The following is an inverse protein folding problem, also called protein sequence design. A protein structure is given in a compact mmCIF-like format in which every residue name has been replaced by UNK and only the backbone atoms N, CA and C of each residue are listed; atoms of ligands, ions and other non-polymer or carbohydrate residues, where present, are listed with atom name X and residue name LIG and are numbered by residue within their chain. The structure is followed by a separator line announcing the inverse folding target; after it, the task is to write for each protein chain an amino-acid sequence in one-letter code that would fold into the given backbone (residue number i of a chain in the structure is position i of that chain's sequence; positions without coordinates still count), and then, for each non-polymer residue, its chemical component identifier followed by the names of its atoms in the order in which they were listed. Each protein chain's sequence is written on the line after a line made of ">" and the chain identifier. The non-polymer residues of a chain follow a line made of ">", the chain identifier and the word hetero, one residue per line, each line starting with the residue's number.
data_IF_431695823497
#
_entry.id   IF_431695823497
#
_cell.length_a   1.000
_cell.length_b   1.000
_cell.length_c   1.000
_cell.angle_alpha   90.00
_cell.angle_beta   90.00
_cell.angle_gamma   90.00
#
_symmetry.space_group_name_H-M   'P 1'
#
loop_
_entity.id
_entity.type
_entity.pdbx_description
1 polymer ?
#
# COMPACT_ATOMS: atom_id res chain seq x y z
N UNK A 1 13.50 8.97 2.23
CA UNK A 1 13.67 8.78 0.82
C UNK A 1 14.47 7.40 0.29
N UNK A 2 13.81 7.01 -1.10
CA UNK A 2 14.56 5.99 -1.51
C UNK A 2 15.89 5.93 -2.00
N UNK A 3 16.65 4.93 -2.00
CA UNK A 3 18.24 5.11 -2.34
C UNK A 3 18.34 4.64 -3.77
N UNK A 4 19.12 5.12 -4.65
CA UNK A 4 19.27 4.35 -6.00
C UNK A 4 19.83 2.81 -5.26
N UNK A 5 19.41 1.84 -6.67
CA UNK A 5 19.59 0.51 -6.23
C UNK A 5 19.92 -0.10 -4.75
N UNK A 6 18.98 0.32 -4.40
CA UNK A 6 18.67 -0.70 -2.87
C UNK A 6 17.46 -1.44 -3.27
N UNK A 7 17.11 -2.51 -3.20
CA UNK A 7 16.09 -3.71 -3.30
C UNK A 7 14.58 -3.38 -2.77
N UNK A 8 13.55 -2.98 -3.70
CA UNK A 8 11.97 -2.79 -3.11
C UNK A 8 11.57 -4.21 -3.35
N UNK A 9 10.49 -4.47 -2.66
CA UNK A 9 9.62 -5.39 -2.47
C UNK A 9 8.08 -4.91 -2.80
N UNK A 10 7.53 -4.65 -3.67
CA UNK A 10 6.00 -4.73 -4.17
C UNK A 10 4.84 -5.50 -3.92
N UNK A 11 4.52 -5.87 -2.83
CA UNK A 11 3.37 -6.63 -2.15
C UNK A 11 2.29 -6.47 -2.94
N UNK A 12 1.76 -7.51 -4.01
CA UNK A 12 0.33 -7.55 -4.44
C UNK A 12 0.39 -6.05 -5.46
N UNK A 13 1.36 -6.65 -6.37
CA UNK A 13 1.83 -5.44 -7.76
C UNK A 13 0.87 -5.48 -8.13
N UNK A 14 -0.54 -6.04 -8.74
CA UNK A 14 -1.23 -5.68 -9.36
C UNK A 14 -0.99 -5.39 -10.90
N UNK A 15 -1.40 -4.56 -11.75
CA UNK A 15 -1.11 -4.41 -12.51
C UNK A 15 0.57 -3.95 -13.26
N UNK A 16 1.05 -3.66 -12.16
CA UNK A 16 2.64 -3.44 -12.16
C UNK A 16 3.00 -2.12 -12.07
N UNK A 17 2.23 -0.92 -12.28
CA UNK A 17 1.75 0.49 -11.79
C UNK A 17 3.11 0.96 -11.25
N UNK A 18 2.41 0.73 -9.75
CA UNK A 18 3.36 1.07 -8.97
C UNK A 18 4.78 0.64 -8.92
N UNK A 19 5.42 -0.71 -9.44
CA UNK A 19 6.38 -1.16 -9.49
C UNK A 19 7.35 -0.31 -10.86
N UNK A 20 6.37 -0.06 -12.03
CA UNK A 20 7.14 0.73 -12.79
C UNK A 20 7.36 1.79 -12.46
N UNK A 21 6.53 2.81 -11.82
CA UNK A 21 6.51 4.19 -11.07
C UNK A 21 7.92 3.98 -10.22
N UNK A 22 7.99 3.13 -9.17
CA UNK A 22 8.82 3.28 -8.25
C UNK A 22 10.41 2.90 -8.76
N UNK A 23 10.37 2.13 -9.79
CA UNK A 23 11.83 2.07 -10.53
C UNK A 23 12.15 3.01 -11.39
N UNK A 24 11.21 3.36 -11.96
CA UNK A 24 11.73 4.83 -13.21
C UNK A 24 12.05 6.01 -12.62
N UNK A 25 11.23 6.44 -11.82
CA UNK A 25 11.35 8.17 -10.72
C UNK A 25 12.40 7.72 -9.39
N UNK A 26 12.73 6.06 -9.05
CA UNK A 26 13.34 6.91 -7.85
C UNK A 26 14.99 5.59 -7.72
N UNK A 27 14.66 4.95 -9.15
CA UNK A 27 15.89 4.28 -9.01
C UNK A 27 16.35 3.21 -8.41
N UNK A 28 15.28 2.27 -7.68
CA UNK A 28 15.41 1.42 -6.89
C UNK A 28 15.46 0.27 -8.00
N UNK A 29 15.79 -0.64 -7.17
CA UNK A 29 15.75 -2.32 -8.17
C UNK A 29 14.34 -3.15 -7.35
N UNK A 30 13.58 -3.05 -7.98
CA UNK A 30 12.08 -3.17 -7.91
C UNK A 30 11.67 -5.00 -8.28
N UNK A 31 11.63 -5.38 -6.96
CA UNK A 31 10.90 -7.07 -7.13
C UNK A 31 9.44 -6.77 -6.98
N UNK A 32 8.62 -7.67 -7.93
CA UNK A 32 6.90 -7.61 -8.01
C UNK A 32 6.68 -8.74 -7.19
N UNK A 33 5.73 -9.24 -6.12
CA UNK A 33 4.76 -10.16 -6.53
C UNK A 33 2.96 -10.33 -6.16
N UNK A 34 2.65 -10.43 -6.72
CA UNK A 34 0.90 -10.69 -6.32
C UNK A 34 0.68 -12.40 -6.45
N UNK A 35 -0.36 -12.75 -5.70
CA UNK A 35 -0.99 -14.00 -6.02
C UNK A 35 -1.52 -14.32 -7.17
N UNK A 36 -1.88 -13.33 -7.93
CA UNK A 36 -1.99 -13.46 -9.92
C UNK A 36 -1.50 -13.18 -10.67
N UNK A 37 -0.76 -13.36 -11.58
CA UNK A 37 0.12 -12.88 -12.31
C UNK A 37 -1.09 -11.48 -13.63
N UNK A 38 -0.67 -10.65 -13.39
CA UNK A 38 -1.41 -10.09 -14.67
C UNK A 38 -0.71 -9.69 -15.57
N UNK A 39 -0.80 -9.53 -16.62
CA UNK A 39 -0.48 -9.74 -17.86
C UNK A 39 0.55 -8.78 -18.30
N UNK A 40 0.63 -7.67 -17.94
CA UNK A 40 1.43 -6.15 -17.95
C UNK A 40 2.80 -6.61 -17.48
N UNK A 41 2.60 -7.60 -16.60
CA UNK A 41 4.31 -8.40 -16.02
C UNK A 41 5.38 -8.37 -16.88
N UNK A 42 4.89 -9.32 -17.97
CA UNK A 42 5.49 -9.43 -18.95
C UNK A 42 6.13 -8.07 -20.06
N UNK A 43 5.14 -7.30 -20.27
CA UNK A 43 4.79 -6.06 -21.15
C UNK A 43 6.43 -5.04 -20.26
N UNK A 44 6.30 -4.65 -18.86
CA UNK A 44 6.86 -3.99 -18.17
C UNK A 44 7.96 -4.58 -17.82
N UNK A 45 8.39 -5.68 -18.27
CA UNK A 45 9.76 -6.52 -17.74
C UNK A 45 10.37 -6.50 -16.16
N UNK A 46 8.82 -7.13 -15.41
CA UNK A 46 8.99 -6.81 -13.59
C UNK A 46 9.26 -8.12 -13.70
N UNK A 47 10.23 -8.49 -12.66
CA UNK A 47 10.92 -8.97 -11.78
C UNK A 47 10.17 -9.86 -10.87
N UNK A 48 9.21 -10.53 -11.77
CA UNK A 48 7.77 -11.10 -10.89
C UNK A 48 7.73 -12.39 -10.09
N UNK A 49 7.33 -12.52 -9.46
CA UNK A 49 7.37 -13.52 -8.44
C UNK A 49 5.97 -14.24 -7.55
N UNK A 50 4.95 -14.76 -8.38
CA UNK A 50 3.94 -15.23 -7.76
C UNK A 50 3.81 -16.19 -6.29
N UNK A 51 2.98 -15.48 -5.43
CA UNK A 51 3.03 -15.39 -3.71
C UNK A 51 2.07 -15.07 -3.06
N UNK A 52 1.58 -14.88 -1.90
CA UNK A 52 0.59 -14.86 -0.93
C UNK A 52 1.62 -14.01 0.13
N UNK A 53 1.01 -13.02 0.19
CA UNK A 53 1.62 -11.60 1.18
C UNK A 53 1.58 -12.38 2.63
N UNK A 54 0.48 -13.65 3.03
CA UNK A 54 0.47 -14.79 4.37
C UNK A 54 1.26 -15.81 4.22
N UNK A 55 2.52 -15.78 3.36
CA UNK A 55 3.66 -16.51 3.01
C UNK A 55 4.76 -15.89 1.64
N UNK A 56 5.16 -14.96 2.32
CA UNK A 56 6.36 -14.17 1.19
C UNK A 56 7.21 -14.92 0.59
N UNK A 57 7.60 -15.49 -0.73
CA UNK A 57 8.21 -16.24 -1.46
C UNK A 57 9.78 -15.84 -1.50
N UNK A 58 10.12 -15.21 -0.60
CA UNK A 58 11.70 -14.10 -0.62
C UNK A 58 12.28 -14.86 0.91
N UNK A 59 13.83 -14.57 1.41
CA UNK A 59 14.22 -15.02 2.79
C UNK A 59 13.97 -14.40 3.38
N UNK A 60 14.13 -14.00 4.63
CA UNK A 60 14.04 -13.19 5.71
C UNK A 60 15.27 -11.89 5.43
N UNK A 61 14.97 -10.97 5.52
CA UNK A 61 16.35 -9.89 5.56
C UNK A 61 16.18 -9.39 3.78
N UNK A 62 16.25 -9.75 2.96
CA UNK A 62 16.06 -9.86 1.47
C UNK A 62 15.75 -8.65 1.20
N UNK A 63 14.79 -7.21 1.75
CA UNK A 63 14.84 -5.96 0.89
C UNK A 63 15.07 -4.95 1.98
N UNK A 64 15.89 -3.58 1.31
CA UNK A 64 15.73 -2.49 1.98
C UNK A 64 14.49 -1.73 2.08
N UNK A 65 13.23 -2.15 1.42
CA UNK A 65 12.06 -1.90 1.58
C UNK A 65 11.14 -2.11 0.53
N UNK A 66 9.67 -2.27 1.35
CA UNK A 66 8.88 -3.30 1.12
C UNK A 66 7.67 -1.75 1.07
N UNK A 67 6.81 -2.50 0.17
CA UNK A 67 5.74 -1.63 -0.27
C UNK A 67 4.65 -2.27 -0.78
N UNK A 68 3.49 -1.60 -0.26
CA UNK A 68 2.31 -2.20 0.04
C UNK A 68 0.97 -1.38 -0.15
N UNK A 69 0.40 -1.12 -1.24
CA UNK A 69 -0.70 -0.26 -1.82
C UNK A 69 -1.98 -1.28 -2.27
N UNK A 70 -2.87 -0.64 -1.16
CA UNK A 70 -4.47 -1.12 -1.73
C UNK A 70 -4.57 -2.68 -1.35
N UNK A 71 -3.89 -3.34 -0.70
CA UNK A 71 -3.44 -4.99 -0.44
C UNK A 71 -4.15 -5.49 0.94
N UNK A 72 -4.18 -4.63 1.60
CA UNK A 72 -4.09 -5.65 3.01
C UNK A 72 -5.71 -5.60 3.61
N UNK A 73 -6.79 -4.42 3.05
CA UNK A 73 -8.05 -5.10 3.17
C UNK A 73 -8.75 -5.77 2.60
N UNK A 74 -8.20 -6.66 1.22
CA UNK A 74 -8.47 -7.93 0.56
C UNK A 74 -7.75 -9.52 1.04
N UNK A 75 -6.94 -9.02 2.20
CA UNK A 75 -6.65 -10.37 2.95
C UNK A 75 -8.03 -11.14 3.89
N UNK A 76 -8.58 -11.87 3.72
CA UNK A 76 -9.67 -12.68 4.40
C UNK A 76 -10.58 -11.82 4.34
N UNK A 77 -11.02 -11.11 2.95
CA UNK A 77 -12.49 -10.48 3.09
C UNK A 77 -13.78 -10.95 3.28
N UNK A 78 -14.04 -12.12 3.64
CA UNK A 78 -14.84 -12.95 3.78
C UNK A 78 -14.89 -12.50 5.41
N UNK A 79 -13.93 -12.79 6.33
CA UNK A 79 -13.91 -12.59 8.12
C UNK A 79 -13.25 -11.51 8.59
N UNK A 80 -11.88 -11.19 7.30
CA UNK A 80 -11.71 -9.86 8.52
C UNK A 80 -10.73 -10.36 9.16
N UNK A 81 -10.08 -11.00 9.58
CA UNK A 81 -9.84 -11.84 10.52
C UNK A 81 -8.68 -10.97 11.10
N UNK A 82 -8.99 -10.63 12.38
CA UNK A 82 -7.54 -9.74 13.34
C UNK A 82 -6.30 -10.96 13.02
N UNK A 83 -6.29 -12.17 13.35
CA UNK A 83 -5.07 -12.76 13.45
C UNK A 83 -4.06 -13.05 11.63
N UNK A 84 -4.84 -13.13 10.82
CA UNK A 84 -4.78 -13.07 9.23
C UNK A 84 -4.04 -12.12 9.16
N UNK A 85 -4.59 -10.68 9.18
CA UNK A 85 -3.85 -9.59 8.85
C UNK A 85 -2.39 -9.56 9.89
N UNK A 86 -2.28 -9.57 11.28
CA UNK A 86 -1.08 -9.56 11.83
C UNK A 86 0.00 -10.59 11.32
N UNK A 87 -0.58 -11.72 10.63
CA UNK A 87 0.42 -12.70 10.35
C UNK A 87 0.85 -12.03 8.63
N UNK A 88 -0.23 -11.17 8.00
CA UNK A 88 0.64 -9.98 6.76
C UNK A 88 1.86 -9.82 7.62
N UNK A 89 1.35 -8.56 8.45
CA UNK A 89 2.18 -7.88 8.78
C UNK A 89 3.24 -8.45 9.41
N UNK A 90 3.64 -9.50 10.22
CA UNK A 90 4.75 -10.34 10.48
C UNK A 90 5.31 -10.78 9.15
N UNK A 91 5.10 -11.20 7.90
CA UNK A 91 5.77 -11.56 7.02
C UNK A 91 6.17 -10.15 5.97
N UNK A 92 5.64 -9.14 6.41
CA UNK A 92 6.41 -8.21 5.32
C UNK A 92 7.90 -7.70 6.53
N UNK A 93 7.42 -7.72 8.10
CA UNK A 93 8.63 -7.74 8.81
C UNK A 93 9.75 -8.44 8.50
N UNK A 94 9.48 -10.03 8.26
CA UNK A 94 10.21 -10.71 8.16
C UNK A 94 11.21 -10.49 6.87
N UNK A 95 10.82 -10.00 5.66
CA UNK A 95 11.25 -9.97 4.72
C UNK A 95 11.97 -8.64 4.42
N UNK A 96 11.30 -7.48 5.16
CA UNK A 96 12.58 -6.21 5.46
C UNK A 96 13.75 -6.34 6.24
N UNK A 97 14.79 -5.88 5.79
CA UNK A 97 15.86 -6.09 6.31
C UNK A 97 15.95 -4.78 7.98
N UNK A 98 16.59 -5.46 8.89
CA UNK A 98 16.61 -4.41 10.09
C UNK A 98 17.39 -3.03 9.50
N UNK A 99 16.56 -1.98 10.46
CA UNK A 99 17.17 -0.21 9.35
C UNK A 99 16.27 -0.26 8.11
N UNK A 100 15.46 -1.39 7.45
CA UNK A 100 14.75 -1.15 6.43
C UNK A 100 13.44 -0.66 6.63
N UNK A 101 12.94 0.10 5.38
CA UNK A 101 11.50 0.76 5.40
C UNK A 101 10.68 0.36 5.07
N UNK A 102 9.53 -0.14 5.61
CA UNK A 102 7.86 -0.80 4.97
C UNK A 102 7.34 0.09 4.58
N UNK A 103 6.29 0.50 3.61
CA UNK A 103 5.27 1.69 3.54
C UNK A 103 3.96 1.26 3.07
N UNK A 104 3.18 1.15 3.98
CA UNK A 104 1.67 1.00 3.62
C UNK A 104 1.31 1.75 3.31
N UNK A 105 0.21 1.51 2.33
CA UNK A 105 -1.03 2.94 1.96
C UNK A 105 -2.25 2.04 1.77
N UNK A 106 -3.07 2.41 2.29
CA UNK A 106 -4.26 1.88 2.56
C UNK A 106 -5.43 2.78 2.19
N UNK A 107 -6.86 2.65 1.27
CA UNK A 107 -7.46 3.55 1.12
C UNK A 107 -8.37 3.46 2.66
N UNK A 108 -8.98 4.73 2.70
CA UNK A 108 -10.00 4.63 4.53
C UNK A 108 -11.49 4.77 3.99
N UNK A 109 -12.08 3.97 4.73
CA UNK A 109 -13.23 3.71 4.77
C UNK A 109 -14.10 4.94 4.59
N UNK A 110 -13.65 5.79 5.48
CA UNK A 110 -15.01 6.42 5.94
C UNK A 110 -14.24 8.03 4.59
N UNK A 111 -13.20 8.29 3.84
CA UNK A 111 -13.65 9.27 2.91
C UNK A 111 -14.77 9.29 2.35
N UNK A 112 -15.50 10.68 2.39
CA UNK A 112 -16.89 10.73 1.84
C UNK A 112 -17.15 10.53 0.61
N UNK A 113 -16.09 10.53 -0.45
CA UNK A 113 -16.34 10.28 -1.92
C UNK A 113 -16.14 8.98 -1.87
N UNK A 114 -15.02 8.15 -1.40
CA UNK A 114 -14.74 6.80 -1.09
C UNK A 114 -15.90 5.48 -0.76
N UNK A 115 -16.49 6.60 0.71
CA UNK A 115 -17.38 5.31 0.98
C UNK A 115 -19.04 5.02 0.11
N UNK A 116 -19.43 6.00 -0.56
CA UNK A 116 -20.60 6.01 -1.40
C UNK A 116 -20.37 4.70 -2.12
N UNK A 117 -19.11 4.83 -3.07
CA UNK A 117 -19.40 4.63 -4.44
C UNK A 117 -18.55 2.93 -4.03
N UNK A 118 -16.86 2.83 -3.20
CA UNK A 118 -16.17 1.93 -3.39
C UNK A 118 -16.95 0.70 -1.87
N UNK A 119 -17.43 1.20 -1.05
CA UNK A 119 -18.28 0.80 0.13
C UNK A 119 -19.18 0.40 -0.12
N UNK A 120 -20.46 1.17 -0.26
CA UNK A 120 -21.50 1.05 -0.31
C UNK A 120 -22.04 -0.07 -1.76
N UNK A 121 -21.12 0.76 -3.24
CA UNK A 121 -21.88 -0.19 -4.55
C UNK A 121 -21.06 -1.02 -4.46
N UNK A 122 -19.42 -1.24 -4.94
CA UNK A 122 -18.61 -2.19 -4.78
C UNK A 122 -18.37 -2.94 -3.94
N UNK A 123 -18.75 -2.68 -2.91
CA UNK A 123 -18.50 -3.48 -1.79
C UNK A 123 -17.41 -3.77 -0.52
N UNK A 124 -16.17 -3.19 -1.06
CA UNK A 124 -15.00 -3.09 -1.11
C UNK A 124 -14.83 -2.85 0.57
N UNK A 125 -14.41 -3.49 1.43
CA UNK A 125 -13.76 -3.63 2.79
C UNK A 125 -13.06 -2.90 2.97
N UNK A 126 -12.48 -1.49 2.96
CA UNK A 126 -11.17 -0.62 3.10
C UNK A 126 -11.81 -0.81 4.55
N UNK A 127 -10.03 -0.23 5.40
CA UNK A 127 -10.17 -0.13 6.70
C UNK A 127 -10.41 1.15 7.36
N UNK A 128 -10.91 0.92 8.70
CA UNK A 128 -10.85 2.51 9.34
C UNK A 128 -9.90 2.53 9.72
N UNK A 129 -9.59 4.12 9.91
CA UNK A 129 -8.24 4.51 10.06
C UNK A 129 -7.89 4.38 11.73
N UNK A 130 -8.88 4.03 12.59
CA UNK A 130 -8.72 2.86 13.98
C UNK A 130 -8.02 1.96 13.84
N UNK A 131 -8.49 1.19 12.81
CA UNK A 131 -8.23 -0.26 13.10
C UNK A 131 -6.55 -0.26 12.34
N UNK A 132 -6.51 0.29 10.97
CA UNK A 132 -4.94 0.18 10.66
C UNK A 132 -3.77 0.98 11.49
N UNK A 133 -4.41 2.05 12.03
CA UNK A 133 -3.70 2.09 13.27
C UNK A 133 -3.07 1.32 14.41
N UNK A 134 -4.08 0.82 15.20
CA UNK A 134 -4.22 -0.25 15.82
C UNK A 134 -3.27 -1.67 15.41
N UNK A 135 -3.64 -2.28 14.45
CA UNK A 135 -3.17 -3.37 13.62
C UNK A 135 -1.89 -3.04 13.40
N UNK A 136 -1.11 -2.14 13.10
CA UNK A 136 -0.12 -1.82 12.45
C UNK A 136 0.81 -1.92 13.85
N UNK A 137 0.24 -0.62 14.49
CA UNK A 137 1.55 -0.55 16.33
C UNK A 137 1.03 -1.70 16.77
N UNK A 138 0.40 -2.83 16.67
CA UNK A 138 0.71 -4.29 17.11
C UNK A 138 1.88 -5.09 17.09
N UNK A 139 2.56 -5.01 15.72
CA UNK A 139 3.98 -5.35 15.26
C UNK A 139 4.80 -4.90 14.94
N UNK A 140 4.30 -3.34 15.02
CA UNK A 140 6.11 -2.43 15.15
C UNK A 140 5.68 -1.19 15.99
N UNK A 141 6.89 -1.01 16.56
CA UNK A 141 6.87 0.37 17.62
C UNK A 141 7.22 1.51 16.66
N UNK A 142 8.19 1.26 15.36
CA UNK A 142 8.24 2.48 15.27
C UNK A 142 7.70 3.17 13.78
N UNK A 143 6.50 3.94 14.01
CA UNK A 143 5.75 4.20 13.25
C UNK A 143 5.39 5.51 12.77
N UNK A 144 5.81 6.21 11.47
CA UNK A 144 5.03 7.31 11.26
C UNK A 144 3.81 7.25 10.52
N UNK A 145 2.94 7.99 10.85
CA UNK A 145 1.34 8.06 10.08
C UNK A 145 1.23 8.98 9.36
N UNK A 146 0.95 9.12 8.33
CA UNK A 146 0.69 10.23 7.23
C UNK A 146 -0.85 9.91 6.36
N UNK A 147 -1.43 10.85 5.80
CA UNK A 147 -2.86 11.03 5.10
C UNK A 147 -2.47 11.88 4.30
N UNK A 148 -3.12 11.52 3.20
CA UNK A 148 -3.34 12.22 1.80
C UNK A 148 -4.81 12.15 1.11
N UNK A 149 -5.13 13.32 0.41
CA UNK A 149 -5.78 13.17 -0.32
C UNK A 149 -5.81 12.77 -1.99
N UNK A 150 -6.12 11.66 -2.97
CA UNK A 150 -6.02 11.30 -4.05
C UNK A 150 -7.29 11.11 -4.59
N UNK A 151 -7.54 11.02 -5.51
CA UNK A 151 -8.63 10.30 -6.39
C UNK A 151 -8.26 10.22 -7.97
N UNK A 152 -8.81 9.51 -8.63
CA UNK A 152 -8.75 9.47 -10.32
C UNK A 152 -9.90 10.73 -10.62
N UNK A 153 -8.99 11.52 -11.51
CA UNK A 153 -9.82 12.37 -12.41
C UNK A 153 -9.62 12.22 -14.05
N UNK A 154 -11.00 12.61 -14.50
CA UNK A 154 -10.93 13.02 -16.04
C UNK A 154 -9.31 13.59 -16.56
N UNK A 155 -8.50 13.08 -17.61
CA UNK A 155 -7.15 14.06 -17.98
C UNK A 155 -7.83 15.76 -18.04
N UNK A 156 -8.74 16.15 -18.57
CA UNK A 156 -9.21 17.50 -18.49
C UNK A 156 -9.32 18.27 -17.51
N UNK A 157 -9.90 17.24 -16.01
CA UNK A 157 -10.32 18.22 -14.85
C UNK A 157 -9.16 17.92 -13.84
N UNK A 158 -8.00 17.20 -14.34
CA UNK A 158 -6.57 16.88 -13.25
C UNK A 158 -6.70 17.75 -12.59
N UNK A 159 -5.96 19.21 -13.37
CA UNK A 159 -5.58 20.26 -12.50
C UNK A 159 -6.41 20.72 -11.78
N UNK A 160 -7.83 20.72 -11.85
CA UNK A 160 -8.99 21.01 -10.85
C UNK A 160 -8.80 20.11 -9.54
N UNK A 161 -8.87 18.85 -9.64
CA UNK A 161 -8.47 17.86 -9.26
C UNK A 161 -7.24 17.77 -8.43
N UNK A 162 -6.47 18.86 -8.88
CA UNK A 162 -5.09 18.58 -7.63
C UNK A 162 -5.17 19.91 -6.85
N UNK A 163 -6.37 20.89 -7.64
CA UNK A 163 -6.16 21.85 -6.33
C UNK A 163 -7.30 21.29 -5.42
N UNK A 164 -8.32 20.36 -5.52
CA UNK A 164 -9.61 20.12 -4.87
C UNK A 164 -8.55 19.61 -3.25
N UNK A 165 -7.95 18.50 -4.26
CA UNK A 165 -6.79 17.65 -2.92
C UNK A 165 -5.98 18.62 -1.78
N UNK A 166 -5.62 19.22 -2.93
CA UNK A 166 -4.70 20.54 -2.13
C UNK A 166 -5.05 21.22 -0.99
N UNK A 167 -6.63 21.58 -1.36
CA UNK A 167 -7.60 22.26 -0.02
C UNK A 167 -8.15 21.65 0.73
N UNK A 168 -8.34 20.53 0.15
CA UNK A 168 -9.16 19.43 1.44
C UNK A 168 -7.88 18.74 2.42
N UNK A 169 -6.86 18.55 1.82
CA UNK A 169 -5.77 17.88 2.58
C UNK A 169 -5.31 19.14 3.60
N UNK A 170 -5.57 20.24 3.40
CA UNK A 170 -5.30 21.49 4.43
C UNK A 170 -6.74 21.81 5.74
N UNK A 171 -7.75 21.59 5.13
CA UNK A 171 -8.82 22.15 6.03
C UNK A 171 -10.10 20.60 6.12
N UNK A 172 -9.91 19.70 6.16
CA UNK A 172 -10.60 18.51 6.42
C UNK A 172 -9.54 17.93 7.39
N UNK A 173 -10.56 16.72 8.43
CA UNK A 173 -9.77 16.43 9.44
C UNK A 173 -9.32 15.30 9.15
N UNK A 174 -7.80 14.87 9.27
CA UNK A 174 -7.12 13.54 8.54
C UNK A 174 -8.00 12.00 8.60
N UNK A 175 -9.20 11.97 10.09
CA UNK A 175 -9.92 10.82 9.49
C UNK A 175 -11.12 10.63 8.30
N UNK A 176 -11.01 11.79 7.53
CA UNK A 176 -11.71 12.24 6.38
C UNK A 176 -11.01 11.96 5.19
N UNK A 177 -9.74 11.87 4.82
CA UNK A 177 -9.02 11.75 3.92
C UNK A 177 -8.64 10.43 3.24
N UNK A 178 -8.57 10.19 1.76
CA UNK A 178 -8.91 9.26 1.18
C UNK A 178 -7.86 8.09 1.61
N UNK A 179 -6.37 8.59 1.86
CA UNK A 179 -5.71 7.56 2.41
C UNK A 179 -4.94 7.66 3.68
N UNK A 180 -4.75 6.30 4.16
CA UNK A 180 -3.93 6.15 5.36
C UNK A 180 -2.37 5.57 4.77
N UNK A 181 -1.35 5.77 5.33
CA UNK A 181 -0.11 5.76 4.92
C UNK A 181 0.43 5.38 6.44
N UNK A 182 1.19 4.56 6.72
CA UNK A 182 2.50 4.00 7.75
C UNK A 182 3.59 4.12 7.28
N UNK A 183 4.72 4.47 7.55
CA UNK A 183 5.75 4.98 6.93
C UNK A 183 6.37 3.81 8.42
N UNK A 184 7.13 2.99 8.21
CA UNK A 184 7.47 1.79 9.57
C UNK A 184 8.83 2.08 9.37
N UNK A 185 10.36 1.77 10.20
CA UNK A 185 11.38 1.43 10.33
C UNK A 185 11.49 0.00 11.31
N UNK A 186 11.75 -0.83 10.51
CA UNK A 186 12.28 -2.21 10.86
C UNK A 186 13.08 -2.28 11.76
#
# INVERSE_FOLDING_TARGET
>A
KFEVGRKLLDVGCGTGIDSVFLRENYGVDVYSMDIYRHENVNLFKLNFKKGSILKIPYPDKSFDYVFVHDVLHHIDEEHQSYNTHVKALLELKRVCKEGGTIIIIEGNRYNPLFYPHMVKILGHNHWRQGYFKNIIKRVFDNVEFRYFEAHLYPEKLFWLGKIYEHIIEKISPKMFLSYNVAIITV
#
